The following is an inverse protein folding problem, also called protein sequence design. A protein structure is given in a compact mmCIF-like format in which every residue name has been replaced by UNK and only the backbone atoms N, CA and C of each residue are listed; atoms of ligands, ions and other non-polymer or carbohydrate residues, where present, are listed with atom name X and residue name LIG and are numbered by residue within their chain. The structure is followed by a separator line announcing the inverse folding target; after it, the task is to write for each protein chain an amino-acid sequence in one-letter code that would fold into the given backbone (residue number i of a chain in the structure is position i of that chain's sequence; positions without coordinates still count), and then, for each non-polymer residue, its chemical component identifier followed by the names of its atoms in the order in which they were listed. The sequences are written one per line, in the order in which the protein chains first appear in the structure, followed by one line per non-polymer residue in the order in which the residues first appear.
data_IF_801080508143
#
_entry.id   IF_801080508143
#
_cell.length_a   1.000
_cell.length_b   1.000
_cell.length_c   1.000
_cell.angle_alpha   90.00
_cell.angle_beta   90.00
_cell.angle_gamma   90.00
#
_symmetry.space_group_name_H-M   'P 1'
#
loop_
_entity.id
_entity.type
_entity.pdbx_description
1 polymer ?
#
# COMPACT_ATOMS: atom_id res chain seq x y z
N UNK A 1 0.86 -7.49 -6.06
CA UNK A 1 -0.07 -7.90 -5.15
C UNK A 1 -0.27 -8.80 -4.19
N UNK A 2 -0.20 -10.37 -4.98
CA UNK A 2 -0.18 -11.22 -4.12
C UNK A 2 1.12 -11.32 -2.81
N UNK A 3 2.24 -11.12 -3.41
CA UNK A 3 3.56 -10.80 -2.53
C UNK A 3 3.51 -10.13 -1.40
N UNK A 4 2.74 -8.96 -1.51
CA UNK A 4 2.56 -7.80 -0.51
C UNK A 4 0.91 -8.11 0.39
N UNK A 5 0.08 -9.03 -0.09
CA UNK A 5 -0.70 -9.53 1.38
C UNK A 5 -0.15 -10.90 1.80
N UNK A 6 0.50 -11.68 1.13
CA UNK A 6 1.42 -12.65 1.94
C UNK A 6 2.28 -12.31 3.02
N UNK A 7 2.97 -11.13 2.88
CA UNK A 7 3.85 -10.60 3.87
C UNK A 7 3.77 -9.60 4.58
N UNK A 8 2.23 -9.01 4.71
CA UNK A 8 2.18 -8.49 5.76
C UNK A 8 0.59 -8.31 6.33
N UNK A 9 0.03 -9.53 5.75
CA UNK A 9 -1.29 -9.84 6.14
C UNK A 9 -2.86 -7.95 5.97
N UNK A 10 -2.13 -7.86 4.72
CA UNK A 10 -3.18 -6.47 4.82
C UNK A 10 -3.62 -6.96 3.00
N UNK A 11 -4.83 -6.13 3.20
CA UNK A 11 -5.45 -6.27 1.54
C UNK A 11 -5.21 -5.31 0.72
N UNK A 12 -5.20 -5.22 -0.38
CA UNK A 12 -5.02 -4.76 -1.09
C UNK A 12 -5.50 -4.45 -2.44
N UNK A 13 -5.49 -3.57 -3.11
CA UNK A 13 -6.36 -4.01 -4.91
C UNK A 13 -5.74 -2.48 -5.01
N UNK A 14 -6.26 -2.18 -6.73
CA UNK A 14 -6.16 -1.58 -7.54
C UNK A 14 -7.71 -0.49 -7.72
N UNK A 15 -7.20 0.63 -7.64
CA UNK A 15 -8.52 1.31 -7.03
C UNK A 15 -9.04 2.29 -8.01
N UNK A 16 -7.93 2.44 -9.01
CA UNK A 16 -8.15 4.10 -9.76
C UNK A 16 -7.45 3.83 -11.08
N UNK A 17 -7.63 4.76 -11.96
CA UNK A 17 -6.78 5.19 -13.05
C UNK A 17 -6.67 3.65 -13.82
N UNK A 18 -7.78 3.13 -13.85
CA UNK A 18 -7.55 1.05 -15.00
C UNK A 18 -7.73 1.69 -16.40
N UNK A 19 -7.73 2.81 -17.15
CA UNK A 19 -7.81 3.11 -18.34
C UNK A 19 -6.35 3.79 -18.99
N UNK A 20 -5.76 4.11 -18.13
CA UNK A 20 -4.13 4.80 -18.14
C UNK A 20 -2.88 3.51 -17.84
N UNK A 21 -2.75 2.82 -18.88
CA UNK A 21 -1.78 1.21 -18.70
C UNK A 21 -0.36 2.16 -18.30
N UNK A 22 0.15 3.24 -18.15
CA UNK A 22 1.34 3.72 -17.54
C UNK A 22 1.14 4.05 -16.09
N UNK A 23 -0.19 4.31 -15.68
CA UNK A 23 -0.44 4.38 -14.15
C UNK A 23 -1.08 3.60 -13.51
N UNK A 24 -0.88 3.09 -12.01
CA UNK A 24 -1.43 2.19 -11.08
C UNK A 24 -1.99 3.06 -9.92
N UNK A 25 -2.92 3.34 -9.58
CA UNK A 25 -3.34 3.52 -8.57
C UNK A 25 -3.74 2.35 -7.40
N UNK A 26 -2.95 2.05 -6.29
CA UNK A 26 -3.07 0.72 -5.04
C UNK A 26 -3.57 1.68 -4.23
N UNK A 27 -4.87 0.87 -3.49
CA UNK A 27 -5.75 0.85 -2.21
C UNK A 27 -5.04 -0.60 -1.27
N UNK A 28 -4.64 0.12 -0.22
CA UNK A 28 -3.95 -0.90 1.09
C UNK A 28 -4.38 -0.02 2.15
N UNK A 29 -5.11 -1.53 3.10
CA UNK A 29 -5.78 -1.35 4.26
C UNK A 29 -4.97 -2.38 5.24
N UNK A 30 -5.20 -1.74 6.63
CA UNK A 30 -5.11 -3.18 7.53
C UNK A 30 -5.65 -2.46 8.47
N UNK A 31 -6.40 -3.69 9.50
CA UNK A 31 -6.58 -3.78 11.06
C UNK A 31 -5.85 -3.78 11.82
N UNK A 32 -5.67 -3.01 12.71
CA UNK A 32 -4.89 -2.92 14.05
C UNK A 32 -5.34 -2.46 15.59
N UNK A 33 -4.95 -2.87 16.72
CA UNK A 33 -5.51 -2.11 17.53
C UNK A 33 -4.95 -1.37 18.44
N UNK A 34 -3.46 -0.96 17.15
CA UNK A 34 -2.95 -0.40 18.09
C UNK A 34 -2.39 1.09 16.56
N UNK A 35 -2.65 2.45 16.46
CA UNK A 35 -2.28 2.96 15.28
C UNK A 35 -1.02 3.07 14.27
N UNK A 36 -0.36 3.07 15.42
CA UNK A 36 1.21 3.32 15.25
C UNK A 36 1.78 2.10 14.80
N UNK A 37 1.06 0.83 15.36
CA UNK A 37 1.52 -0.62 14.63
C UNK A 37 0.97 -0.52 13.34
N UNK A 38 -0.36 0.09 13.12
CA UNK A 38 -1.04 0.29 11.46
C UNK A 38 -0.25 1.20 10.50
N UNK A 39 0.61 2.21 11.06
CA UNK A 39 1.42 2.98 10.31
C UNK A 39 1.96 2.58 10.00
N UNK A 40 3.02 1.79 10.98
CA UNK A 40 4.51 1.08 10.64
C UNK A 40 4.07 0.09 9.50
N UNK A 41 3.34 -0.75 9.64
CA UNK A 41 2.54 -1.82 8.86
C UNK A 41 2.75 -1.45 6.94
N UNK A 42 1.31 -0.04 7.35
CA UNK A 42 1.49 0.58 5.79
C UNK A 42 3.04 1.07 5.58
N UNK A 43 3.53 1.54 6.10
CA UNK A 43 5.07 2.07 5.64
C UNK A 43 6.11 0.97 4.83
N UNK A 44 5.97 -0.07 5.72
CA UNK A 44 6.78 -1.09 5.52
C UNK A 44 5.83 -1.69 4.16
N UNK A 45 4.94 -1.40 4.04
CA UNK A 45 4.52 -2.09 2.75
C UNK A 45 4.54 -1.10 1.58
N UNK A 46 4.89 0.35 1.85
CA UNK A 46 5.91 1.42 0.52
C UNK A 46 6.52 0.76 0.55
N UNK A 47 7.73 0.86 1.40
CA UNK A 47 9.63 0.51 1.27
C UNK A 47 9.57 -1.07 0.18
N UNK A 48 8.31 -2.13 1.19
CA UNK A 48 8.59 -3.35 0.12
C UNK A 48 8.51 -3.18 -1.29
N UNK A 49 7.03 -2.18 -1.82
CA UNK A 49 6.99 -2.14 -2.95
C UNK A 49 8.32 -1.36 -3.84
N UNK A 50 8.48 0.15 -3.43
CA UNK A 50 9.89 0.24 -3.91
C UNK A 50 10.74 -0.52 -3.95
N UNK A 51 11.49 -1.37 -2.91
CA UNK A 51 12.71 -2.12 -3.01
C UNK A 51 12.26 -3.45 -4.44
N UNK A 52 10.73 -3.78 -4.18
CA UNK A 52 10.48 -4.89 -5.22
C UNK A 52 10.83 -4.29 -6.64
N UNK A 53 10.00 -2.76 -6.65
CA UNK A 53 10.19 -2.67 -8.31
C UNK A 53 10.85 -1.20 -8.24
N UNK A 54 11.65 -1.21 -8.31
CA UNK A 54 13.01 -0.23 -8.98
C UNK A 54 12.44 0.33 -9.76
N UNK A 55 11.46 0.22 -10.83
CA UNK A 55 11.32 0.29 -12.67
C UNK A 55 10.31 1.02 -12.11
N UNK A 56 9.57 1.25 -10.93
CA UNK A 56 8.74 2.49 -10.94
C UNK A 56 9.01 3.71 -10.36
N UNK A 57 7.79 4.95 -10.92
CA UNK A 57 8.13 6.05 -10.07
C UNK A 57 6.93 6.03 -8.80
N UNK A 58 7.04 6.20 -7.84
CA UNK A 58 5.80 6.70 -6.78
C UNK A 58 5.80 8.21 -6.71
N UNK A 59 4.58 8.58 -7.59
CA UNK A 59 4.56 9.57 -7.67
C UNK A 59 3.44 10.61 -6.42
N UNK A 60 2.73 10.00 -6.04
CA UNK A 60 2.24 9.88 -4.82
C UNK A 60 1.76 8.97 -3.96
N UNK A 61 1.59 9.35 -2.52
CA UNK A 61 1.33 8.60 -1.67
C UNK A 61 0.34 9.46 -0.34
N UNK A 62 -0.81 8.74 -0.07
CA UNK A 62 -1.23 9.20 1.60
C UNK A 62 -1.49 8.01 2.08
N UNK A 63 -1.89 8.43 3.63
CA UNK A 63 -2.19 7.33 4.48
C UNK A 63 -2.95 7.85 5.55
N UNK A 64 -4.13 7.19 5.74
CA UNK A 64 -5.64 7.78 6.64
C UNK A 64 -4.92 6.66 7.58
N UNK A 65 -5.04 7.20 8.83
CA UNK A 65 -5.54 6.29 10.06
C UNK A 65 -6.92 6.67 10.87
N UNK A 66 -8.11 5.82 10.71
CA UNK A 66 -9.09 5.98 10.99
C UNK A 66 -9.00 5.24 12.84
N UNK A 67 -9.19 5.86 13.58
CA UNK A 67 -10.15 5.60 14.92
C UNK A 67 -11.66 6.01 15.48
N UNK A 68 -11.99 5.82 16.42
CA UNK A 68 -13.72 5.21 16.37
C UNK A 68 -13.25 5.65 17.98
#
# INVERSE_FOLDING_TARGET
MARVRNHFEVAIAEVDDNDLWQIAKFGVSCVSNDGQHASDILERVREYIEETRPDLLISQFETEIINW
#
